data_IF_373449366843
#
_entry.id   IF_373449366843
#
_cell.length_a   1.000
_cell.length_b   1.000
_cell.length_c   1.000
_cell.angle_alpha   90.00
_cell.angle_beta   90.00
_cell.angle_gamma   90.00
#
_symmetry.space_group_name_H-M   'P 1'
#
loop_
_entity.id
_entity.type
_entity.pdbx_description
1 polymer ?
#
# COMPACT_ATOMS: atom_id res chain seq x y z
N UNK A 1 -14.16 -18.12 41.82
CA UNK A 1 -14.88 -18.88 42.10
C UNK A 1 -15.59 -18.34 42.98
N UNK A 2 -17.10 -17.74 43.01
CA UNK A 2 -17.76 -17.77 43.81
C UNK A 2 -18.81 -17.52 43.65
N UNK A 3 -19.39 -18.48 42.73
CA UNK A 3 -20.81 -19.00 41.95
C UNK A 3 -21.69 -20.40 42.81
N UNK A 4 -20.78 -21.52 43.39
CA UNK A 4 -21.06 -22.84 43.84
C UNK A 4 -21.77 -22.33 45.07
N UNK A 5 -21.84 -20.83 45.72
CA UNK A 5 -22.16 -21.35 47.20
C UNK A 5 -23.66 -21.06 47.14
N UNK A 6 -24.58 -20.62 45.97
CA UNK A 6 -25.79 -20.46 46.18
C UNK A 6 -27.07 -21.10 45.91
N UNK A 7 -26.26 -22.80 45.60
CA UNK A 7 -27.31 -23.68 45.08
C UNK A 7 -27.88 -24.80 46.09
N UNK A 8 -28.01 -24.22 47.58
CA UNK A 8 -27.96 -25.56 48.06
C UNK A 8 -28.84 -24.85 49.30
N UNK A 9 -30.10 -23.87 49.12
CA UNK A 9 -31.39 -23.15 49.68
C UNK A 9 -32.41 -23.48 49.43
N UNK A 10 -33.19 -24.56 49.62
CA UNK A 10 -34.39 -24.76 49.54
C UNK A 10 -35.31 -24.21 48.00
N UNK A 11 -35.50 -25.00 47.10
CA UNK A 11 -36.61 -24.99 46.22
C UNK A 11 -37.17 -26.02 45.58
N UNK A 12 -38.44 -26.39 45.64
CA UNK A 12 -39.43 -26.83 44.35
C UNK A 12 -38.84 -27.19 43.42
N UNK A 13 -38.45 -27.93 42.11
CA UNK A 13 -37.89 -28.28 41.10
C UNK A 13 -39.17 -27.69 40.26
N UNK A 14 -40.45 -26.96 40.44
CA UNK A 14 -40.91 -25.66 39.61
C UNK A 14 -40.52 -24.22 39.63
N UNK A 15 -39.67 -23.70 40.89
CA UNK A 15 -39.27 -22.73 40.54
C UNK A 15 -37.63 -22.76 40.41
N UNK A 16 -36.97 -23.83 40.44
CA UNK A 16 -35.51 -24.05 39.58
C UNK A 16 -35.74 -23.62 37.79
N UNK A 17 -36.97 -24.27 37.05
CA UNK A 17 -37.84 -24.20 36.04
C UNK A 17 -37.73 -22.82 35.53
N UNK A 18 -38.58 -21.90 36.27
CA UNK A 18 -38.72 -20.87 35.93
C UNK A 18 -37.75 -19.91 36.45
N UNK A 19 -36.66 -19.88 36.66
CA UNK A 19 -35.25 -18.83 36.96
C UNK A 19 -34.46 -19.56 35.58
N UNK A 20 -34.56 -20.62 35.22
CA UNK A 20 -33.42 -21.41 34.05
C UNK A 20 -34.61 -20.62 32.66
N UNK A 21 -35.62 -20.76 32.62
CA UNK A 21 -36.10 -19.83 31.27
C UNK A 21 -36.10 -18.29 31.42
N UNK A 22 -36.02 -17.33 32.60
CA UNK A 22 -35.63 -16.41 32.76
C UNK A 22 -34.25 -16.06 32.30
N UNK A 23 -33.23 -16.98 32.71
CA UNK A 23 -32.11 -16.71 31.94
C UNK A 23 -31.49 -17.10 30.88
N UNK A 24 -32.47 -17.83 30.40
CA UNK A 24 -32.55 -18.53 28.96
C UNK A 24 -33.30 -17.01 27.43
N UNK A 25 -34.09 -16.50 28.21
CA UNK A 25 -34.97 -15.29 27.31
C UNK A 25 -33.84 -14.28 27.57
N UNK A 26 -33.03 -14.01 28.89
CA UNK A 26 -32.02 -12.76 29.18
C UNK A 26 -30.86 -12.94 28.29
N UNK A 27 -30.40 -14.67 28.02
CA UNK A 27 -29.40 -14.51 27.09
C UNK A 27 -29.19 -14.07 25.58
N UNK A 28 -30.83 -15.53 25.44
CA UNK A 28 -31.20 -14.94 24.12
C UNK A 28 -31.52 -13.43 23.78
N UNK A 29 -31.68 -12.28 24.42
CA UNK A 29 -32.03 -11.06 24.18
C UNK A 29 -30.19 -10.19 23.87
N UNK A 30 -29.97 -10.73 24.82
CA UNK A 30 -28.32 -10.07 24.89
C UNK A 30 -27.45 -10.41 23.48
N UNK A 31 -27.74 -11.99 23.02
CA UNK A 31 -27.14 -12.52 21.69
C UNK A 31 -27.84 -11.52 20.39
N UNK A 32 -28.82 -11.39 20.75
CA UNK A 32 -29.83 -10.52 19.71
C UNK A 32 -29.34 -8.77 19.43
N UNK A 33 -29.16 -8.75 20.26
CA UNK A 33 -29.06 -7.10 20.54
C UNK A 33 -27.27 -7.00 20.16
N UNK A 34 -26.31 -7.97 21.00
CA UNK A 34 -24.91 -7.77 20.21
C UNK A 34 -25.17 -7.94 18.48
N UNK A 35 -25.55 -9.06 18.28
CA UNK A 35 -25.74 -9.04 16.42
C UNK A 35 -26.41 -8.16 15.47
N UNK A 36 -27.60 -7.56 16.59
CA UNK A 36 -28.03 -6.40 15.49
C UNK A 36 -27.05 -5.06 15.47
N UNK A 37 -26.31 -4.92 16.56
CA UNK A 37 -24.89 -4.18 16.48
C UNK A 37 -23.78 -4.41 15.80
N UNK A 38 -23.88 -5.61 15.83
CA UNK A 38 -22.40 -6.30 15.13
C UNK A 38 -22.70 -5.81 13.05
N UNK A 39 -24.18 -5.95 12.71
CA UNK A 39 -24.55 -5.99 11.69
C UNK A 39 -24.79 -4.38 11.55
N UNK A 40 -25.66 -3.34 12.29
CA UNK A 40 -25.34 -1.73 12.30
C UNK A 40 -23.96 -1.23 11.76
N UNK A 41 -23.26 -2.13 12.80
CA UNK A 41 -21.45 -1.86 12.32
C UNK A 41 -20.86 -1.84 11.28
N UNK A 42 -21.41 -3.35 10.46
CA UNK A 42 -20.93 -3.75 9.06
C UNK A 42 -21.42 -2.83 8.30
N UNK A 43 -22.78 -2.33 8.32
CA UNK A 43 -23.44 -1.22 6.94
C UNK A 43 -22.72 -0.24 7.18
N UNK A 44 -22.56 0.45 7.97
CA UNK A 44 -21.50 1.76 8.03
C UNK A 44 -20.50 1.34 7.55
N UNK A 45 -19.55 0.95 7.64
CA UNK A 45 -18.07 0.36 7.32
C UNK A 45 -17.79 0.08 6.36
N UNK A 46 -18.94 -0.81 5.59
CA UNK A 46 -19.49 -0.97 4.24
C UNK A 46 -19.55 0.31 3.13
N UNK A 47 -20.18 1.00 3.46
CA UNK A 47 -20.46 2.76 2.69
C UNK A 47 -19.16 2.94 2.72
N UNK A 48 -18.49 3.13 3.81
CA UNK A 48 -17.29 4.25 3.94
C UNK A 48 -16.22 3.40 2.81
N UNK A 49 -15.96 1.96 2.98
CA UNK A 49 -15.08 1.45 1.85
C UNK A 49 -15.78 1.99 0.12
N UNK A 50 -17.01 1.40 0.49
CA UNK A 50 -17.63 2.19 -1.14
C UNK A 50 -17.45 3.25 -1.59
N UNK A 51 -17.07 4.11 -0.99
CA UNK A 51 -16.59 6.02 -1.12
C UNK A 51 -15.17 6.32 -1.28
N UNK A 52 -14.57 4.91 -0.82
CA UNK A 52 -13.26 5.47 -0.63
C UNK A 52 -12.94 4.92 -2.12
N UNK A 53 -13.42 3.58 -2.31
CA UNK A 53 -13.26 2.66 -3.75
C UNK A 53 -13.91 3.69 -5.30
N UNK A 54 -14.91 4.22 -4.51
CA UNK A 54 -15.16 5.70 -6.20
C UNK A 54 -14.45 6.27 -6.08
N UNK A 55 -14.11 7.08 -4.91
CA UNK A 55 -13.19 8.51 -5.10
C UNK A 55 -11.74 7.82 -5.90
N UNK A 56 -11.19 6.56 -5.56
CA UNK A 56 -10.02 6.39 -5.66
C UNK A 56 -10.04 6.20 -6.78
N UNK A 57 -11.13 4.96 -7.31
CA UNK A 57 -11.08 4.90 -9.05
C UNK A 57 -11.22 5.64 -9.64
N UNK A 58 -12.22 7.03 -9.65
CA UNK A 58 -12.77 7.80 -10.52
C UNK A 58 -11.33 9.22 -10.42
N UNK A 59 -10.08 8.86 -9.59
CA UNK A 59 -9.42 9.99 -9.68
C UNK A 59 -7.90 9.26 -10.48
N UNK A 60 -7.87 7.77 -10.41
CA UNK A 60 -6.83 6.70 -11.09
C UNK A 60 -6.90 6.81 -12.15
N UNK A 61 -8.07 6.19 -13.17
CA UNK A 61 -8.59 5.91 -14.28
C UNK A 61 -8.21 6.98 -15.04
N UNK A 62 -7.97 8.02 -14.87
CA UNK A 62 -7.31 9.69 -15.83
C UNK A 62 -5.92 9.46 -15.44
N UNK A 63 -5.16 9.25 -14.16
CA UNK A 63 -4.06 9.53 -14.12
C UNK A 63 -3.10 8.19 -15.09
N UNK A 64 -3.71 6.95 -15.07
CA UNK A 64 -3.31 6.08 -15.88
C UNK A 64 -3.27 6.08 -17.05
N UNK A 65 -4.41 6.57 -17.73
CA UNK A 65 -4.85 6.71 -18.85
C UNK A 65 -3.77 8.36 -19.51
N UNK A 66 -3.52 9.23 -18.54
CA UNK A 66 -2.62 10.54 -18.99
C UNK A 66 -1.04 9.39 -18.93
N UNK A 67 -0.54 8.45 -18.18
CA UNK A 67 0.75 7.86 -18.02
C UNK A 67 0.58 6.75 -19.60
N UNK A 68 -0.55 6.22 -20.11
CA UNK A 68 -0.54 5.31 -21.30
C UNK A 68 0.13 5.93 -22.40
N UNK A 69 -0.56 7.40 -22.08
CA UNK A 69 -1.06 8.03 -23.22
C UNK A 69 0.75 8.54 -23.48
N UNK A 70 1.51 9.37 -22.48
CA UNK A 70 2.66 9.72 -22.48
C UNK A 70 3.66 8.65 -23.09
N UNK A 71 3.21 7.44 -22.57
CA UNK A 71 4.29 6.33 -23.07
C UNK A 71 4.39 6.23 -24.22
N UNK A 72 2.86 5.90 -24.61
CA UNK A 72 2.36 5.97 -26.66
C UNK A 72 3.35 6.96 -27.37
N UNK A 73 3.25 8.24 -26.29
CA UNK A 73 4.37 9.24 -27.04
C UNK A 73 5.47 9.37 -27.25
N UNK A 74 6.28 8.71 -25.61
CA UNK A 74 7.66 8.19 -25.89
C UNK A 74 7.99 7.09 -27.38
N UNK A 75 7.16 5.93 -26.89
CA UNK A 75 7.53 4.82 -27.64
C UNK A 75 7.57 5.29 -29.43
N UNK A 76 6.85 5.93 -29.87
CA UNK A 76 6.38 6.51 -31.07
C UNK A 76 7.67 7.47 -31.28
N UNK A 77 8.18 8.46 -30.53
CA UNK A 77 9.69 9.59 -30.95
C UNK A 77 10.66 8.45 -30.56
N UNK A 78 10.50 7.77 -29.94
CA UNK A 78 11.66 6.77 -29.11
C UNK A 78 13.05 6.79 -29.78
N UNK A 79 13.37 6.90 -31.01
CA UNK A 79 14.71 6.68 -31.99
C UNK A 79 15.36 8.01 -32.06
N UNK A 80 14.02 9.06 -31.99
CA UNK A 80 14.50 10.60 -32.56
C UNK A 80 15.20 11.33 -31.13
N UNK A 81 14.50 11.08 -29.88
CA UNK A 81 14.57 11.91 -29.14
C UNK A 81 15.56 11.57 -28.09
N UNK A 82 15.44 9.77 -28.27
CA UNK A 82 16.09 9.77 -26.73
C UNK A 82 17.62 9.37 -27.07
N UNK A 83 18.27 9.28 -28.24
CA UNK A 83 19.42 9.16 -28.45
C UNK A 83 19.90 10.47 -28.47
N UNK A 84 19.56 11.79 -28.10
CA UNK A 84 19.96 12.94 -28.75
C UNK A 84 19.97 13.70 -27.49
N UNK A 85 18.84 13.57 -26.11
CA UNK A 85 18.72 14.41 -25.25
C UNK A 85 18.89 13.13 -24.17
N UNK A 86 19.59 13.53 -22.92
CA UNK A 86 19.81 12.56 -21.80
C UNK A 86 18.65 13.39 -20.96
N UNK A 87 18.15 13.95 -20.68
CA UNK A 87 17.45 14.84 -19.98
C UNK A 87 15.66 13.68 -20.26
N UNK A 88 15.51 13.17 -21.32
CA UNK A 88 14.54 11.87 -21.33
C UNK A 88 14.17 11.29 -20.85
N UNK A 89 16.00 10.56 -20.32
CA UNK A 89 16.10 9.40 -19.53
C UNK A 89 15.88 8.94 -18.75
N UNK A 90 16.11 10.20 -17.70
CA UNK A 90 15.37 10.34 -16.10
C UNK A 90 14.06 10.17 -16.12
N UNK A 91 13.53 10.98 -16.91
CA UNK A 91 11.94 11.29 -17.03
C UNK A 91 11.01 10.24 -17.61
N UNK A 92 11.68 8.90 -18.32
CA UNK A 92 11.31 7.94 -18.79
C UNK A 92 11.01 7.15 -17.83
N UNK A 93 13.00 6.69 -17.19
CA UNK A 93 12.75 5.98 -15.95
C UNK A 93 11.74 5.96 -14.83
N UNK A 94 11.53 7.66 -14.84
CA UNK A 94 10.10 7.88 -13.27
C UNK A 94 8.89 8.09 -13.89
N UNK A 95 8.42 7.42 -14.94
CA UNK A 95 7.21 7.17 -15.62
C UNK A 95 7.26 5.88 -15.89
N UNK A 96 8.55 5.11 -16.12
CA UNK A 96 8.14 3.91 -15.35
C UNK A 96 7.70 3.09 -14.28
N UNK A 97 9.02 3.74 -13.22
CA UNK A 97 8.75 3.46 -11.83
C UNK A 97 7.59 3.79 -11.39
N UNK A 98 7.17 5.33 -11.61
CA UNK A 98 5.79 5.42 -11.17
C UNK A 98 4.52 4.50 -12.16
N UNK A 99 4.89 4.17 -12.91
CA UNK A 99 3.47 3.45 -13.64
C UNK A 99 3.47 1.81 -12.86
N UNK A 100 4.56 1.52 -12.48
CA UNK A 100 4.63 -0.07 -11.87
C UNK A 100 4.37 0.50 -10.65
N UNK A 101 4.69 1.19 -9.78
CA UNK A 101 4.17 1.61 -8.31
C UNK A 101 2.56 1.59 -8.32
N UNK A 102 2.16 2.50 -9.48
CA UNK A 102 0.57 2.61 -9.10
C UNK A 102 0.21 1.70 -10.01
N UNK A 103 0.62 1.10 -10.62
CA UNK A 103 -0.24 -0.52 -11.34
C UNK A 103 -0.46 -1.45 -9.86
N UNK A 104 0.96 -1.71 -9.51
CA UNK A 104 0.67 -2.66 -8.30
C UNK A 104 -0.20 -2.29 -7.05
N UNK A 105 -0.32 -1.23 -6.85
CA UNK A 105 -0.40 -0.68 -5.37
C UNK A 105 -1.83 -0.80 -5.69
N UNK A 106 -2.48 0.12 -6.73
CA UNK A 106 -3.68 -0.28 -6.89
C UNK A 106 -4.63 -1.23 -7.06
N UNK A 107 -3.73 -2.38 -7.99
CA UNK A 107 -4.65 -3.55 -7.65
C UNK A 107 -5.16 -4.13 -6.72
N UNK A 108 -4.24 -4.56 -5.56
CA UNK A 108 -4.42 -4.69 -3.96
C UNK A 108 -5.25 -3.79 -3.48
N UNK A 109 -4.99 -2.53 -3.80
CA UNK A 109 -6.04 -1.87 -2.71
C UNK A 109 -7.31 -1.87 -3.39
N UNK A 110 -7.50 -1.74 -4.48
CA UNK A 110 -9.22 -2.04 -4.93
C UNK A 110 -9.34 -3.32 -4.54
N UNK A 111 -8.60 -4.16 -5.06
CA UNK A 111 -8.86 -5.64 -4.57
C UNK A 111 -9.76 -5.77 -2.82
N UNK A 112 -8.82 -5.16 -1.98
CA UNK A 112 -9.34 -5.20 -0.36
C UNK A 112 -10.27 -4.03 -0.05
N UNK A 113 -10.71 -3.09 -1.23
CA UNK A 113 -11.63 -2.18 -0.43
C UNK A 113 -12.79 -2.69 -0.86
N UNK A 114 -12.94 -3.52 -2.17
CA UNK A 114 -14.34 -4.33 -2.79
C UNK A 114 -14.52 -5.88 -2.09
N UNK A 115 -13.58 -6.35 -1.69
CA UNK A 115 -14.07 -7.61 -1.21
C UNK A 115 -13.74 -7.67 0.35
N UNK A 116 -13.07 -6.92 1.10
CA UNK A 116 -12.72 -6.91 2.30
C UNK A 116 -11.47 -7.52 3.16
N UNK A 117 -10.98 -8.54 1.86
CA UNK A 117 -10.29 -9.66 2.22
C UNK A 117 -8.61 -9.34 1.22
N UNK A 118 -7.56 -9.81 2.02
CA UNK A 118 -6.73 -9.81 1.46
C UNK A 118 -5.99 -11.05 0.38
N UNK A 119 -5.95 -10.62 -0.73
CA UNK A 119 -5.80 -12.02 -1.99
C UNK A 119 -4.87 -13.19 -1.14
N UNK A 120 -4.14 -12.63 -0.66
CA UNK A 120 -2.82 -13.20 0.46
C UNK A 120 -2.40 -12.98 1.35
N UNK A 121 -3.26 -13.92 2.75
CA UNK A 121 -2.57 -13.07 4.21
C UNK A 121 -1.23 -13.66 4.34
N UNK A 122 -0.42 -14.32 3.47
CA UNK A 122 0.58 -14.85 4.03
C UNK A 122 1.51 -13.70 4.32
N UNK A 123 2.41 -14.28 5.23
CA UNK A 123 3.54 -13.36 5.74
C UNK A 123 4.64 -13.26 4.70
N UNK A 124 5.03 -14.15 3.65
CA UNK A 124 6.16 -13.45 2.94
C UNK A 124 5.75 -12.69 1.78
N UNK A 125 4.24 -12.68 1.66
CA UNK A 125 3.51 -12.15 0.45
C UNK A 125 3.85 -10.48 1.28
N UNK A 126 2.75 -10.16 2.62
CA UNK A 126 2.48 -8.68 3.13
C UNK A 126 4.22 -8.19 3.14
N UNK A 127 5.33 -8.75 3.50
CA UNK A 127 6.66 -8.50 3.93
C UNK A 127 7.17 -7.81 2.26
N UNK A 128 7.25 -9.03 1.48
CA UNK A 128 7.36 -8.31 -0.38
C UNK A 128 6.82 -7.64 -0.97
N UNK A 129 5.54 -7.31 -0.57
CA UNK A 129 4.78 -6.39 -0.87
C UNK A 129 4.99 -5.09 -0.53
N UNK A 130 5.52 -4.73 0.81
CA UNK A 130 5.49 -3.54 1.52
C UNK A 130 7.08 -3.27 1.11
N UNK A 131 7.99 -3.93 0.96
CA UNK A 131 9.33 -3.87 0.69
C UNK A 131 8.95 -3.13 -0.91
N UNK A 132 8.20 -3.80 -1.92
CA UNK A 132 8.14 -3.27 -3.32
C UNK A 132 7.72 -2.22 -3.25
N UNK A 133 6.38 -1.79 -2.50
CA UNK A 133 6.03 -0.51 -2.50
C UNK A 133 6.84 0.86 -1.75
N UNK A 134 8.02 0.12 -0.65
CA UNK A 134 8.48 1.00 -0.25
C UNK A 134 10.12 1.96 -1.13
N UNK A 135 10.65 0.02 -1.70
CA UNK A 135 11.59 0.69 -2.66
C UNK A 135 11.26 1.63 -4.02
N UNK A 136 10.11 1.23 -4.75
CA UNK A 136 9.72 2.45 -5.41
C UNK A 136 9.36 3.28 -5.58
N UNK A 137 8.98 3.65 -4.10
CA UNK A 137 9.14 4.87 -3.40
C UNK A 137 10.00 5.62 -3.32
N UNK A 138 10.92 5.16 -2.53
CA UNK A 138 12.46 5.89 -2.28
C UNK A 138 12.65 6.07 -3.66
N UNK A 139 12.67 5.16 -4.67
CA UNK A 139 13.57 4.71 -5.89
C UNK A 139 12.72 6.82 -6.79
N UNK A 140 11.60 6.61 -6.73
CA UNK A 140 10.43 7.73 -7.15
C UNK A 140 11.24 8.92 -6.58
N UNK A 141 11.20 9.01 -5.22
CA UNK A 141 12.26 10.38 -4.73
C UNK A 141 12.92 10.90 -5.11
N UNK A 142 13.98 9.85 -5.18
CA UNK A 142 15.22 9.80 -5.87
C UNK A 142 15.66 10.30 -6.97
N UNK A 143 14.69 9.70 -7.57
CA UNK A 143 14.54 10.17 -9.51
C UNK A 143 14.23 11.90 -9.44
N UNK A 144 13.33 11.99 -8.59
CA UNK A 144 12.48 13.15 -9.01
C UNK A 144 13.83 14.37 -8.34
N UNK A 145 14.16 14.44 -7.18
CA UNK A 145 15.25 14.88 -6.61
C UNK A 145 16.85 15.04 -7.22
N UNK A 146 16.74 14.14 -8.09
CA UNK A 146 18.27 14.04 -9.46
C UNK A 146 17.30 14.86 -10.60
N UNK A 147 16.06 14.42 -10.86
CA UNK A 147 15.52 15.49 -11.92
C UNK A 147 15.70 16.87 -11.50
N UNK A 148 15.40 17.44 -10.10
CA UNK A 148 15.10 18.88 -9.77
C UNK A 148 16.69 19.20 -9.77
N UNK A 149 18.25 18.36 -9.46
CA UNK A 149 19.19 18.66 -9.86
C UNK A 149 19.94 19.02 -10.87
N UNK A 150 19.43 17.93 -11.46
CA UNK A 150 20.00 18.12 -13.30
C UNK A 150 19.58 18.84 -13.89
N UNK A 151 18.27 19.54 -13.85
CA UNK A 151 17.81 20.73 -14.53
C UNK A 151 18.26 21.98 -14.10
N UNK A 152 18.65 22.33 -12.65
CA UNK A 152 19.29 23.05 -11.84
C UNK A 152 20.56 23.37 -12.76
N UNK A 153 21.76 22.25 -12.53
CA UNK A 153 22.81 22.28 -13.30
C UNK A 153 22.40 22.29 -14.74
N UNK A 154 21.71 22.39 -15.59
CA UNK A 154 21.24 22.73 -17.15
C UNK A 154 21.30 23.80 -17.19
N UNK A 155 20.59 24.49 -16.23
CA UNK A 155 20.55 26.11 -16.32
C UNK A 155 21.26 26.62 -15.87
N UNK A 156 22.36 26.88 -14.84
CA UNK A 156 23.04 27.73 -14.18
C UNK A 156 24.67 27.27 -14.80
N UNK A 157 24.51 25.97 -15.42
CA UNK A 157 26.01 25.42 -15.24
C UNK A 157 25.82 24.35 -16.62
N UNK A 158 25.63 25.39 -18.06
CA UNK A 158 25.16 24.45 -18.81
C UNK A 158 26.44 24.23 -20.06
N UNK A 159 27.67 25.41 -19.70
CA UNK A 159 29.14 24.41 -20.03
C UNK A 159 29.55 23.25 -19.56
N UNK A 160 29.02 22.72 -18.50
CA UNK A 160 29.94 21.72 -17.86
C UNK A 160 29.07 20.61 -18.55
N UNK A 161 27.55 20.51 -19.12
CA UNK A 161 27.27 19.92 -19.90
C UNK A 161 27.27 19.50 -21.04
N UNK A 162 28.24 20.26 -21.34
CA UNK A 162 28.77 19.75 -22.95
C UNK A 162 29.99 18.74 -22.57
N UNK A 163 30.53 18.34 -21.93
CA UNK A 163 31.71 17.22 -22.22
C UNK A 163 30.87 16.08 -21.23
N UNK A 164 31.52 14.89 -22.56
CA UNK A 164 30.54 13.96 -22.65
C UNK A 164 30.67 12.95 -21.23
N UNK A 165 32.32 13.34 -20.46
CA UNK A 165 32.22 12.67 -19.40
C UNK A 165 31.31 13.38 -17.99
N UNK A 166 31.49 14.50 -18.07
CA UNK A 166 30.68 15.51 -17.12
C UNK A 166 29.22 14.66 -17.32
N UNK A 167 28.58 14.45 -18.36
CA UNK A 167 27.34 13.76 -18.91
C UNK A 167 27.35 12.57 -18.26
N UNK A 168 28.08 11.72 -18.66
CA UNK A 168 27.69 10.22 -17.76
C UNK A 168 27.93 10.05 -16.55
N UNK A 169 29.33 11.08 -15.55
CA UNK A 169 29.25 11.41 -14.24
C UNK A 169 27.72 11.47 -14.07
N UNK A 170 27.55 12.57 -13.79
CA UNK A 170 25.84 13.26 -13.22
C UNK A 170 25.02 12.87 -14.15
N UNK A 171 24.80 12.23 -14.96
CA UNK A 171 23.69 11.60 -15.41
C UNK A 171 23.17 9.99 -14.77
N UNK A 172 24.13 9.03 -15.54
CA UNK A 172 24.53 7.70 -15.42
C UNK A 172 24.53 6.94 -13.68
N UNK A 173 25.54 8.03 -13.32
CA UNK A 173 25.61 7.36 -11.83
C UNK A 173 24.45 7.36 -10.65
N UNK A 174 24.14 8.58 -10.39
CA UNK A 174 22.74 8.74 -9.71
C UNK A 174 22.00 7.63 -10.06
N UNK A 175 21.37 7.33 -10.82
CA UNK A 175 20.80 6.41 -11.98
C UNK A 175 21.03 4.92 -11.41
N UNK A 176 22.03 4.99 -11.28
CA UNK A 176 22.72 3.66 -10.80
C UNK A 176 22.57 3.42 -9.46
N UNK A 177 23.10 4.91 -8.36
CA UNK A 177 23.42 4.58 -7.17
C UNK A 177 21.89 4.22 -6.46
N UNK A 178 20.50 4.91 -6.81
CA UNK A 178 19.67 4.80 -6.93
C UNK A 178 18.61 3.57 -7.10
N UNK A 179 19.12 3.05 -8.10
CA UNK A 179 18.61 1.38 -8.37
C UNK A 179 19.17 0.32 -7.41
N UNK A 180 20.95 0.76 -6.92
CA UNK A 180 21.19 -0.01 -5.80
C UNK A 180 20.90 0.39 -4.39
N UNK A 181 20.42 1.44 -4.08
CA UNK A 181 20.38 1.56 -3.00
C UNK A 181 18.75 1.05 -2.30
N UNK A 182 17.78 1.02 -3.45
CA UNK A 182 16.73 0.69 -3.05
C UNK A 182 16.72 -1.38 -3.05
N UNK A 183 17.76 -2.12 -3.25
CA UNK A 183 18.08 -3.16 -3.20
C UNK A 183 18.83 -3.26 -1.47
N UNK A 184 19.69 -3.16 -1.52
CA UNK A 184 20.34 -2.87 -0.06
C UNK A 184 19.41 -2.41 1.34
N UNK A 185 18.82 -1.32 1.16
CA UNK A 185 17.42 -0.71 2.07
C UNK A 185 16.65 -2.32 2.33
N UNK A 186 16.37 -3.39 1.06
CA UNK A 186 15.77 -4.69 1.09
C UNK A 186 16.54 -5.27 2.33
N UNK A 187 17.68 -5.25 2.05
CA UNK A 187 18.64 -6.46 3.11
C UNK A 187 18.37 -6.32 4.55
N UNK A 188 18.57 -4.73 4.55
CA UNK A 188 18.94 -4.45 6.03
C UNK A 188 16.99 -4.21 6.70
N UNK A 189 15.79 -3.92 5.70
CA UNK A 189 14.63 -4.15 6.27
C UNK A 189 14.15 -5.61 6.63
N UNK A 190 14.67 -6.17 5.55
CA UNK A 190 14.64 -7.66 6.10
C UNK A 190 14.54 -8.35 7.64
N UNK A 191 16.12 -8.02 8.12
CA UNK A 191 16.60 -8.70 9.57
C UNK A 191 15.75 -7.96 10.33
N UNK A 192 15.62 -6.21 10.23
CA UNK A 192 14.85 -5.34 11.11
C UNK A 192 13.47 -6.56 11.79
N UNK A 193 12.57 -6.21 10.61
CA UNK A 193 11.15 -6.27 10.72
C UNK A 193 11.00 -7.96 10.53
N UNK A 194 11.92 -8.79 10.85
CA UNK A 194 11.76 -10.49 11.15
C UNK A 194 12.08 -10.05 12.40
N UNK A 195 12.97 -9.20 13.16
CA UNK A 195 12.85 -9.02 14.71
C UNK A 195 12.18 -8.67 15.18
N UNK A 196 11.03 -7.51 14.82
CA UNK A 196 10.11 -6.89 15.52
C UNK A 196 8.58 -8.41 15.52
N UNK A 197 8.58 -9.53 14.61
CA UNK A 197 7.68 -9.98 14.24
C UNK A 197 7.87 -10.88 15.22
N UNK A 198 9.29 -11.20 15.65
CA UNK A 198 9.41 -12.59 16.29
C UNK A 198 9.15 -11.88 17.67
N UNK A 199 9.13 -10.80 18.38
CA UNK A 199 8.84 -10.35 19.41
C UNK A 199 7.59 -9.96 19.40
N UNK A 200 6.42 -9.87 18.64
CA UNK A 200 5.50 -9.78 18.51
C UNK A 200 4.43 -10.88 18.61
N UNK A 201 4.87 -12.17 18.05
CA UNK A 201 3.98 -12.97 17.45
C UNK A 201 4.63 -14.48 18.37
#
# INVERSE_FOLDING_TARGET
MKITFLLQKTRTTADVQKVLCKLSRQKKATSCLLYKKKLSMSTSAERIRLVKYSILQTTLAPSILCDIFVFVYFFRHWRKEIINAPHYHVTLCLLIVSFIQKTTDIIFHLYYLRWGIVISPTYSFCVTWNWLNYSLYCVNLDLVTWCCIERHLFVFHSHLMKKKLALIVFHYLPLTISARIAGIIHCSTAEDLAIYIAIHF
#
